data_IF_222958647722
#
_entry.id   IF_222958647722
#
_cell.length_a   1.000
_cell.length_b   1.000
_cell.length_c   1.000
_cell.angle_alpha   90.00
_cell.angle_beta   90.00
_cell.angle_gamma   90.00
#
_symmetry.space_group_name_H-M   'P 1'
#
loop_
_entity.id
_entity.type
_entity.pdbx_description
1 polymer ?
#
# COMPACT_ATOMS: atom_id res chain seq x y z
N UNK A 1 7.07 5.88 6.30
CA UNK A 1 6.51 5.00 6.82
C UNK A 1 7.36 3.88 6.02
N UNK A 2 7.06 2.87 6.16
CA UNK A 2 7.55 1.53 5.30
C UNK A 2 6.21 0.26 4.39
N UNK A 3 6.92 0.01 3.64
CA UNK A 3 6.13 -1.34 2.77
C UNK A 3 6.91 -2.21 2.34
N UNK A 4 6.58 -3.07 1.55
CA UNK A 4 7.19 -4.27 1.30
C UNK A 4 6.32 -4.36 -0.73
N UNK A 5 7.06 -4.43 -1.44
CA UNK A 5 6.80 -4.50 -2.99
C UNK A 5 6.45 -6.28 -3.20
N UNK A 6 5.23 -6.41 -3.97
CA UNK A 6 5.13 -7.27 -4.79
C UNK A 6 5.82 -7.17 -6.51
N UNK A 7 5.83 -8.24 -7.07
CA UNK A 7 6.95 -8.46 -8.11
C UNK A 7 6.15 -7.17 -9.22
N UNK A 8 5.02 -6.62 -8.90
CA UNK A 8 4.69 -5.68 -9.78
C UNK A 8 5.39 -4.03 -9.68
N UNK A 9 6.64 -3.96 -8.40
CA UNK A 9 7.47 -2.87 -8.19
C UNK A 9 8.89 -3.20 -7.98
N UNK A 10 9.22 -4.46 -7.37
CA UNK A 10 10.51 -5.01 -6.96
C UNK A 10 11.07 -5.06 -7.56
N UNK A 11 11.18 -5.14 -9.22
CA UNK A 11 11.93 -5.21 -9.97
C UNK A 11 13.74 -5.62 -9.48
N UNK A 12 13.26 -6.95 -8.57
CA UNK A 12 14.44 -8.23 -8.43
C UNK A 12 15.56 -6.75 -7.52
N UNK A 13 15.04 -6.81 -6.58
CA UNK A 13 15.94 -5.26 -5.50
C UNK A 13 15.40 -4.05 -5.76
N UNK A 14 15.94 -4.06 -7.24
CA UNK A 14 15.98 -2.55 -7.85
C UNK A 14 15.29 -1.13 -6.70
N UNK A 15 13.83 -1.92 -6.43
CA UNK A 15 12.95 -0.78 -5.55
C UNK A 15 12.63 -0.54 -4.27
N UNK A 16 13.92 -1.37 -3.80
CA UNK A 16 14.48 -1.47 -2.06
C UNK A 16 15.11 -0.39 -2.22
N UNK A 17 14.58 0.54 -1.04
CA UNK A 17 15.22 1.87 -0.56
C UNK A 17 14.20 3.09 -1.42
N UNK A 18 13.23 2.65 -2.63
CA UNK A 18 12.60 3.92 -3.02
C UNK A 18 11.67 4.44 -2.27
N UNK A 19 11.53 5.49 -3.20
CA UNK A 19 10.16 5.85 -1.87
C UNK A 19 8.96 6.15 -3.03
N UNK A 20 7.61 6.00 -2.52
CA UNK A 20 6.27 5.42 -3.34
C UNK A 20 5.33 6.43 -2.36
N UNK A 21 4.70 7.09 -3.14
CA UNK A 21 3.55 8.20 -2.48
C UNK A 21 2.18 7.21 -2.99
N UNK A 22 1.66 6.72 -1.52
CA UNK A 22 0.30 5.71 -2.30
C UNK A 22 -0.89 6.35 -1.14
N UNK A 23 -1.55 6.56 -2.43
CA UNK A 23 -3.05 7.64 -1.90
C UNK A 23 -4.08 6.27 -2.19
N UNK A 24 -4.75 6.08 -1.14
CA UNK A 24 -6.26 5.66 -1.27
C UNK A 24 -7.29 6.03 -1.86
N UNK A 25 -7.93 5.30 -2.87
CA UNK A 25 -9.27 5.56 -3.76
C UNK A 25 -10.49 4.98 -3.50
N UNK A 26 -10.61 3.83 -3.30
CA UNK A 26 -11.55 3.21 -2.72
C UNK A 26 -11.49 1.81 -1.71
N UNK A 27 -12.29 1.37 -1.17
CA UNK A 27 -12.62 -0.06 -0.54
C UNK A 27 -12.41 -1.50 -1.38
N UNK A 28 -11.83 -2.51 -1.02
CA UNK A 28 -12.38 -3.84 -1.90
C UNK A 28 -13.41 -4.37 -1.53
N UNK A 29 -13.88 -4.22 -0.89
CA UNK A 29 -15.11 -4.50 0.08
C UNK A 29 -16.23 -4.51 0.12
N UNK A 30 -17.69 -4.44 0.36
CA UNK A 30 -18.52 -3.17 0.28
C UNK A 30 -19.02 -3.44 2.04
N UNK A 31 -18.76 -3.85 2.99
CA UNK A 31 -18.90 -3.88 4.38
C UNK A 31 -18.38 -2.68 5.15
N UNK A 32 -17.22 -1.97 4.68
CA UNK A 32 -16.63 -1.32 5.57
C UNK A 32 -17.05 0.50 5.26
N UNK A 33 -17.67 1.31 5.72
CA UNK A 33 -18.28 2.37 5.33
C UNK A 33 -16.90 3.31 5.69
N UNK A 34 -17.04 4.33 4.56
CA UNK A 34 -15.47 4.88 4.70
C UNK A 34 -13.97 4.33 4.68
N UNK A 35 -14.03 3.84 3.39
CA UNK A 35 -12.51 2.59 3.98
C UNK A 35 -11.38 3.64 3.61
N UNK A 36 -11.52 5.09 2.97
CA UNK A 36 -10.14 5.70 2.97
C UNK A 36 -10.53 7.06 3.73
N UNK A 37 -9.53 7.38 4.54
CA UNK A 37 -9.83 8.69 5.18
C UNK A 37 -9.19 10.18 3.60
N UNK A 38 -10.65 10.55 3.85
CA UNK A 38 -10.75 11.48 2.19
C UNK A 38 -9.68 10.99 1.12
N UNK A 39 -8.75 11.90 0.72
CA UNK A 39 -7.87 11.88 -0.28
C UNK A 39 -6.37 11.48 0.22
N UNK A 40 -6.81 10.58 1.24
CA UNK A 40 -5.16 10.17 1.97
C UNK A 40 -4.28 9.66 1.41
N UNK A 41 -2.93 10.07 1.43
CA UNK A 41 -1.95 9.75 0.69
C UNK A 41 -1.04 9.41 1.55
N UNK A 42 -0.01 8.47 1.53
CA UNK A 42 1.06 8.29 2.30
C UNK A 42 2.39 8.07 1.22
N UNK A 43 3.92 8.61 1.62
CA UNK A 43 4.97 8.73 1.32
C UNK A 43 5.44 7.27 2.21
N UNK A 44 6.07 6.15 1.66
CA UNK A 44 6.71 4.77 1.87
C UNK A 44 8.20 4.39 1.57
N UNK A 45 8.77 4.10 1.90
CA UNK A 45 10.32 3.80 1.72
C UNK A 45 9.44 2.24 1.95
N UNK A 46 10.06 1.55 0.17
CA UNK A 46 10.24 -0.07 0.35
C UNK A 46 11.75 -0.62 1.07
N UNK A 47 11.26 -1.41 1.63
CA UNK A 47 12.20 -2.09 2.83
C UNK A 47 12.43 -3.88 2.59
N UNK A 48 11.42 -4.23 1.72
CA UNK A 48 11.11 -5.78 2.06
C UNK A 48 10.47 -6.08 0.79
N UNK A 49 10.82 -7.10 0.12
CA UNK A 49 9.93 -8.00 -0.84
C UNK A 49 8.83 -8.83 -0.69
N UNK A 50 7.50 -8.90 -1.23
CA UNK A 50 6.18 -8.90 -0.74
C UNK A 50 6.25 -10.72 -1.74
N UNK A 51 6.46 -11.78 -1.72
CA UNK A 51 6.01 -12.76 -2.76
C UNK A 51 4.87 -13.05 -3.29
N UNK A 52 4.72 -13.93 -4.66
CA UNK A 52 3.51 -13.74 -4.92
C UNK A 52 2.48 -14.79 -4.23
N UNK A 53 3.04 -15.82 -2.88
CA UNK A 53 2.36 -16.29 -2.53
C UNK A 53 2.03 -16.32 -0.60
N UNK A 54 2.70 -14.73 -0.42
CA UNK A 54 2.14 -13.48 0.61
C UNK A 54 1.58 -12.45 0.41
N UNK A 55 1.85 -12.20 -0.85
CA UNK A 55 0.96 -10.53 -1.86
C UNK A 55 0.03 -10.37 -2.07
N UNK A 56 -1.35 -10.15 -1.41
CA UNK A 56 -2.60 -9.53 -2.04
C UNK A 56 -2.65 -8.79 -2.77
N UNK A 57 -1.57 -7.72 -2.97
CA UNK A 57 -2.01 -6.06 -3.43
C UNK A 57 -0.09 -5.90 -4.58
N UNK A 58 -0.52 -4.52 -4.95
CA UNK A 58 0.82 -3.97 -5.42
C UNK A 58 1.85 -3.47 -4.65
N UNK A 59 1.44 -3.11 -3.14
CA UNK A 59 2.10 -2.39 -2.04
C UNK A 59 1.26 -2.97 -0.90
N UNK A 60 2.50 -4.04 0.32
CA UNK A 60 1.78 -4.04 1.21
C UNK A 60 2.65 -2.99 2.37
N UNK A 61 1.33 -2.45 2.63
CA UNK A 61 1.27 -1.42 3.82
C UNK A 61 2.14 -1.84 4.81
N UNK A 62 2.76 -1.02 5.52
CA UNK A 62 2.85 -1.55 7.14
C UNK A 62 1.61 -0.69 8.15
N UNK A 63 1.33 -1.66 9.16
CA UNK A 63 0.06 -1.14 9.56
C UNK A 63 -0.20 0.25 9.56
N UNK A 64 0.43 1.24 10.64
CA UNK A 64 1.03 2.85 10.54
C UNK A 64 0.74 3.47 9.41
N UNK A 65 1.17 2.64 8.25
CA UNK A 65 0.74 3.43 6.72
C UNK A 65 -0.47 3.21 6.09
N UNK A 66 -1.21 2.09 6.36
CA UNK A 66 -2.70 1.54 6.27
C UNK A 66 -3.36 2.76 6.95
N UNK A 67 -2.96 2.20 8.12
CA UNK A 67 -3.90 3.46 8.94
C UNK A 67 -4.06 4.91 8.98
N UNK A 68 -2.44 5.39 8.48
CA UNK A 68 -2.79 6.65 8.42
C UNK A 68 -3.58 7.14 7.15
N UNK A 69 -4.05 6.31 5.92
CA UNK A 69 -4.76 6.62 4.67
C UNK A 69 -5.97 6.15 4.94
N UNK A 70 -6.39 5.04 5.78
CA UNK A 70 -7.83 4.03 5.21
C UNK A 70 -8.14 3.43 6.57
N UNK A 71 -8.87 3.06 6.77
CA UNK A 71 -9.80 2.41 8.38
C UNK A 71 -9.44 0.79 7.89
N UNK A 72 -8.63 0.73 8.70
CA UNK A 72 -7.70 -0.84 8.87
C UNK A 72 -8.93 -2.11 8.75
N UNK A 73 -10.23 -1.96 9.60
CA UNK A 73 -10.60 -3.20 8.99
C UNK A 73 -11.13 -3.34 7.48
N UNK A 74 -11.16 -2.09 7.04
CA UNK A 74 -11.23 -2.72 5.40
C UNK A 74 -10.02 -4.13 4.65
N UNK A 75 -9.36 -3.81 5.36
CA UNK A 75 -8.11 -5.26 5.27
C UNK A 75 -7.21 -4.76 3.83
N UNK A 76 -7.75 -4.65 2.95
CA UNK A 76 -7.55 -3.84 1.47
C UNK A 76 -8.24 -2.69 0.92
N UNK A 77 -7.55 -2.01 0.28
CA UNK A 77 -8.30 -0.60 -0.97
C UNK A 77 -7.31 -0.68 -1.86
N UNK A 78 -7.96 -0.16 -2.79
CA UNK A 78 -7.64 0.19 -4.09
C UNK A 78 -6.72 1.23 -4.24
N UNK A 79 -5.92 1.44 -4.77
CA UNK A 79 -4.91 2.92 -4.62
C UNK A 79 -4.72 3.18 -6.08
N UNK A 80 -3.74 4.42 -5.79
CA UNK A 80 -2.89 4.86 -6.87
C UNK A 80 -1.48 4.91 -6.30
N UNK A 81 -0.46 4.78 -7.15
CA UNK A 81 1.29 4.88 -6.54
C UNK A 81 1.89 5.69 -7.74
N UNK A 82 2.80 6.22 -6.79
CA UNK A 82 3.90 6.76 -8.18
C UNK A 82 5.26 6.93 -7.28
N UNK A 83 6.36 6.87 -7.84
CA UNK A 83 7.67 6.93 -7.68
C UNK A 83 8.08 8.17 -7.23
N UNK A 84 8.59 9.23 -6.01
CA UNK A 84 8.93 10.38 -5.67
C UNK A 84 10.24 10.53 -5.65
#
# INVERSE_FOLDING_TARGET
>A
MIAAASDAIWNNGGACGQMYQVTCLSGTNSGVPFPCWGSGSVVVKIVDYCPPESCRGTIDLSQEAFASIANTDSGSINISFQQV
#
